data_IF_964606000976
#
_entry.id   IF_964606000976
#
_cell.length_a   1.000
_cell.length_b   1.000
_cell.length_c   1.000
_cell.angle_alpha   90.00
_cell.angle_beta   90.00
_cell.angle_gamma   90.00
#
_symmetry.space_group_name_H-M   'P 1'
#
loop_
_entity.id
_entity.type
_entity.pdbx_description
1 polymer ?
#
# COMPACT_ATOMS: atom_id res chain seq x y z
N UNK A 1 -44.16 40.80 24.40
CA UNK A 1 -43.64 39.42 23.80
C UNK A 1 -42.75 38.94 22.29
N UNK A 2 -41.50 38.57 22.36
CA UNK A 2 -40.79 38.49 21.63
C UNK A 2 -41.21 38.01 20.47
N UNK A 3 -41.11 38.51 18.93
CA UNK A 3 -41.36 37.77 17.43
C UNK A 3 -39.45 37.62 17.26
N UNK A 4 -39.43 36.32 16.59
CA UNK A 4 -38.27 35.72 16.96
C UNK A 4 -38.07 36.06 15.07
N UNK A 5 -36.86 36.74 14.20
CA UNK A 5 -36.61 36.42 13.24
C UNK A 5 -36.13 35.04 12.62
N UNK A 6 -36.55 34.52 11.74
CA UNK A 6 -36.68 33.02 11.41
C UNK A 6 -35.72 33.05 9.52
N UNK A 7 -34.20 33.48 9.93
CA UNK A 7 -33.07 33.67 8.84
C UNK A 7 -33.16 32.18 8.42
N UNK A 8 -33.50 31.74 6.95
CA UNK A 8 -33.20 30.69 6.39
C UNK A 8 -31.75 30.51 5.95
N UNK A 9 -30.52 30.50 6.90
CA UNK A 9 -29.42 29.57 6.04
C UNK A 9 -29.13 28.65 5.65
N UNK A 10 -28.93 28.94 3.67
CA UNK A 10 -28.35 28.29 2.87
C UNK A 10 -27.24 28.01 3.16
N UNK A 11 -26.91 26.16 3.60
CA UNK A 11 -26.26 25.53 3.96
C UNK A 11 -25.32 24.83 2.79
N UNK A 12 -25.03 25.59 1.55
CA UNK A 12 -24.17 25.09 0.96
C UNK A 12 -22.86 23.82 1.15
N UNK A 13 -23.05 22.72 1.26
CA UNK A 13 -22.35 21.93 1.37
C UNK A 13 -21.07 21.49 0.64
N UNK A 14 -19.76 22.45 0.82
CA UNK A 14 -19.07 21.96 -0.04
C UNK A 14 -17.86 20.51 0.35
N UNK A 15 -18.57 19.66 0.27
CA UNK A 15 -17.78 18.33 0.08
C UNK A 15 -16.03 19.00 -0.37
N UNK A 16 -15.42 19.28 0.65
CA UNK A 16 -13.98 19.01 -0.01
C UNK A 16 -13.12 17.65 -0.23
N UNK A 17 -13.14 17.20 -1.30
CA UNK A 17 -12.40 16.31 -1.59
C UNK A 17 -10.79 16.64 -1.48
N UNK A 18 -9.98 16.29 -0.37
CA UNK A 18 -8.72 15.95 -0.45
C UNK A 18 -8.61 14.87 -0.98
N UNK A 19 -7.77 14.84 -2.36
CA UNK A 19 -7.11 14.29 -3.39
C UNK A 19 -5.87 14.48 -2.74
N UNK A 20 -5.32 13.83 -2.21
CA UNK A 20 -3.93 13.65 -1.70
C UNK A 20 -2.87 13.62 -2.74
N UNK A 21 -1.98 14.26 -2.86
CA UNK A 21 -0.92 14.73 -4.32
C UNK A 21 0.11 13.66 -3.65
N UNK A 22 0.01 12.45 -3.22
CA UNK A 22 1.09 11.67 -2.71
C UNK A 22 1.89 11.15 -4.23
N UNK A 23 2.93 11.91 -4.33
CA UNK A 23 4.05 11.44 -4.96
C UNK A 23 4.12 9.99 -5.71
N UNK A 24 5.16 9.81 -6.44
CA UNK A 24 5.79 8.93 -7.03
C UNK A 24 6.61 8.03 -5.56
N UNK A 25 6.03 7.03 -5.17
CA UNK A 25 6.52 6.09 -4.21
C UNK A 25 7.91 5.18 -4.39
N UNK A 26 8.80 4.65 -4.41
CA UNK A 26 9.92 4.04 -4.98
C UNK A 26 10.76 3.01 -3.45
N UNK A 27 9.70 1.73 -3.27
CA UNK A 27 9.97 0.76 -2.66
C UNK A 27 10.89 -0.13 -3.35
N UNK A 28 12.13 -0.33 -2.66
CA UNK A 28 13.25 -1.30 -3.47
C UNK A 28 13.20 -2.24 -2.49
N UNK A 29 12.70 -3.43 -2.86
CA UNK A 29 12.27 -4.92 -2.60
C UNK A 29 13.49 -6.20 -2.93
N UNK A 30 14.60 -5.40 -3.69
CA UNK A 30 15.86 -6.36 -3.68
C UNK A 30 16.90 -4.88 -3.74
N UNK A 31 17.42 -4.64 -3.18
CA UNK A 31 18.68 -3.65 -3.12
C UNK A 31 19.78 -4.58 -3.81
N UNK A 32 20.90 -4.12 -5.05
CA UNK A 32 22.03 -4.57 -5.21
C UNK A 32 22.80 -3.64 -4.99
N UNK A 33 24.40 -3.89 -5.00
CA UNK A 33 25.60 -2.93 -5.11
C UNK A 33 26.00 -3.27 -6.67
N UNK A 34 26.38 -1.93 -7.44
CA UNK A 34 27.04 -1.67 -8.49
C UNK A 34 27.60 -0.34 -8.80
N UNK A 35 28.68 -0.62 -9.92
CA UNK A 35 29.62 0.38 -10.14
C UNK A 35 28.79 1.30 -11.15
N UNK A 36 28.00 0.35 -12.38
CA UNK A 36 26.74 0.89 -12.85
C UNK A 36 25.71 1.10 -13.04
N UNK A 37 25.02 2.26 -12.22
CA UNK A 37 23.42 2.51 -12.07
C UNK A 37 23.17 2.48 -13.18
N UNK A 38 21.61 2.77 -13.85
CA UNK A 38 20.72 3.61 -14.72
C UNK A 38 20.82 4.70 -14.64
N UNK A 39 21.15 5.53 -15.98
CA UNK A 39 20.79 7.26 -15.77
C UNK A 39 20.07 7.72 -16.97
N UNK A 40 20.22 9.19 -17.51
CA UNK A 40 19.18 9.49 -18.35
C UNK A 40 19.74 9.16 -19.55
N UNK A 41 19.29 8.85 -20.37
CA UNK A 41 19.51 8.43 -22.29
C UNK A 41 19.54 6.77 -21.76
N UNK A 42 19.72 6.24 -20.80
CA UNK A 42 20.30 4.54 -20.85
C UNK A 42 18.97 4.00 -21.77
N UNK A 43 19.57 2.87 -22.85
CA UNK A 43 18.36 1.75 -23.31
C UNK A 43 18.51 1.00 -21.98
N UNK A 44 17.45 0.28 -21.62
CA UNK A 44 17.20 -0.54 -20.33
C UNK A 44 16.90 -1.90 -20.41
N UNK A 45 16.79 -3.49 -20.87
CA UNK A 45 15.79 -3.98 -20.86
C UNK A 45 14.96 -4.61 -19.21
N UNK A 46 14.01 -4.22 -19.07
CA UNK A 46 12.98 -4.28 -17.46
C UNK A 46 11.76 -5.44 -17.73
N UNK A 47 12.14 -6.40 -16.56
CA UNK A 47 10.94 -7.17 -16.23
C UNK A 47 10.16 -6.81 -15.24
N UNK A 48 8.81 -6.82 -15.80
CA UNK A 48 7.93 -6.20 -14.83
C UNK A 48 6.29 -6.75 -14.71
N UNK A 49 5.51 -6.50 -13.64
CA UNK A 49 4.10 -6.91 -13.35
C UNK A 49 3.83 -5.23 -13.00
N UNK A 50 2.26 -4.77 -13.76
CA UNK A 50 1.48 -4.08 -13.47
C UNK A 50 0.31 -4.30 -13.18
N UNK A 51 -0.18 -3.66 -11.70
CA UNK A 51 -1.68 -3.84 -11.17
C UNK A 51 -2.11 -3.12 -10.49
N UNK A 52 -3.51 -2.50 -10.95
CA UNK A 52 -4.43 -1.36 -10.23
C UNK A 52 -4.28 -1.70 -9.00
N UNK A 53 -3.59 -0.52 -8.08
CA UNK A 53 -3.79 -0.41 -6.38
C UNK A 53 -5.40 -1.04 -5.86
N UNK A 54 -6.12 -0.36 -6.51
CA UNK A 54 -7.48 -0.71 -6.24
C UNK A 54 -7.28 -2.39 -6.65
N UNK A 55 -7.92 -2.90 -5.76
CA UNK A 55 -8.54 -4.64 -5.60
C UNK A 55 -7.34 -5.55 -6.65
N UNK A 56 -5.83 -5.13 -6.89
CA UNK A 56 -4.85 -5.61 -7.29
C UNK A 56 -4.42 -6.44 -8.46
N UNK A 57 -6.11 -5.82 -9.31
CA UNK A 57 -5.87 -6.60 -10.51
C UNK A 57 -4.74 -6.47 -11.58
N UNK A 58 -4.23 -7.16 -11.74
CA UNK A 58 -3.33 -6.89 -12.87
C UNK A 58 -3.51 -6.76 -14.34
N UNK A 59 -2.78 -5.66 -14.80
CA UNK A 59 -3.22 -5.30 -16.99
C UNK A 59 -2.65 -5.71 -17.17
N UNK A 60 -0.91 -6.02 -17.26
CA UNK A 60 -0.24 -6.17 -18.11
C UNK A 60 1.08 -6.72 -17.41
N UNK A 61 1.89 -7.86 -17.78
CA UNK A 61 3.06 -8.10 -17.25
C UNK A 61 3.93 -8.74 -18.46
N UNK A 62 5.43 -8.25 -18.58
CA UNK A 62 5.96 -8.82 -19.35
C UNK A 62 6.27 -10.51 -19.45
N UNK A 63 6.28 -11.11 -18.29
CA UNK A 63 6.41 -12.38 -17.86
C UNK A 63 5.55 -13.44 -19.12
N UNK A 64 4.21 -12.64 -19.09
CA UNK A 64 3.16 -12.94 -19.86
C UNK A 64 3.66 -13.87 -21.35
N UNK A 65 4.70 -12.64 -21.59
CA UNK A 65 5.05 -12.76 -22.99
C UNK A 65 6.56 -12.96 -23.36
N UNK A 66 7.13 -13.73 -21.90
CA UNK A 66 8.93 -13.99 -21.85
C UNK A 66 9.87 -13.54 -22.38
N UNK A 67 9.57 -12.67 -22.07
CA UNK A 67 10.66 -11.31 -22.56
C UNK A 67 10.65 -10.00 -22.12
N UNK A 68 11.73 -9.14 -21.64
CA UNK A 68 11.77 -8.29 -20.67
C UNK A 68 11.51 -6.99 -21.95
N UNK A 69 11.14 -5.91 -21.30
CA UNK A 69 10.51 -4.92 -22.34
C UNK A 69 11.74 -3.90 -22.13
N UNK A 70 12.10 -3.27 -23.41
CA UNK A 70 13.40 -2.12 -23.62
C UNK A 70 12.59 -0.97 -24.34
N UNK A 71 13.37 -0.14 -22.98
CA UNK A 71 13.16 1.17 -23.10
C UNK A 71 14.24 1.96 -23.38
N UNK A 72 13.72 3.42 -23.79
CA UNK A 72 15.54 4.53 -23.60
C UNK A 72 14.84 5.43 -22.23
N UNK A 73 14.89 5.37 -20.83
CA UNK A 73 14.96 6.33 -19.70
C UNK A 73 15.62 7.69 -20.42
N UNK A 74 14.95 8.56 -20.18
CA UNK A 74 14.29 9.48 -20.42
C UNK A 74 14.12 10.56 -21.37
N UNK A 75 13.46 9.58 -22.23
CA UNK A 75 13.46 10.27 -23.41
C UNK A 75 11.40 10.30 -23.90
N UNK A 76 10.96 10.25 -22.37
CA UNK A 76 9.43 10.49 -22.82
C UNK A 76 8.55 9.30 -23.60
N UNK A 77 9.16 8.55 -23.08
CA UNK A 77 8.43 7.03 -24.09
C UNK A 77 7.68 6.63 -23.16
N UNK A 78 7.62 6.68 -22.12
CA UNK A 78 7.23 5.95 -20.88
C UNK A 78 6.42 6.78 -19.51
N UNK A 79 5.27 5.99 -19.01
CA UNK A 79 4.52 7.03 -18.16
C UNK A 79 5.97 7.62 -17.22
N UNK A 80 5.51 8.95 -16.42
CA UNK A 80 6.28 9.65 -15.99
C UNK A 80 6.62 8.60 -14.82
N UNK A 81 6.14 8.18 -14.13
CA UNK A 81 6.80 7.57 -13.21
C UNK A 81 7.88 6.37 -13.09
N UNK A 82 7.76 5.88 -14.17
CA UNK A 82 8.29 5.32 -14.91
C UNK A 82 10.16 5.69 -15.53
N UNK A 83 10.07 7.04 -15.97
CA UNK A 83 11.05 7.54 -16.70
C UNK A 83 12.05 8.41 -15.39
N UNK A 84 11.38 8.25 -13.91
CA UNK A 84 11.83 8.85 -12.70
C UNK A 84 12.17 7.15 -11.83
N UNK A 85 11.10 6.65 -11.71
CA UNK A 85 11.48 5.47 -10.67
C UNK A 85 12.40 4.28 -11.43
N UNK A 86 13.11 4.50 -12.42
CA UNK A 86 14.40 3.21 -12.69
C UNK A 86 15.50 4.14 -12.81
N UNK A 87 15.33 5.44 -12.59
CA UNK A 87 17.01 5.93 -12.49
C UNK A 87 17.77 5.44 -11.19
N UNK A 88 18.84 5.59 -11.07
CA UNK A 88 19.99 5.24 -10.28
C UNK A 88 19.29 3.54 -9.87
N UNK A 89 19.88 2.42 -10.54
CA UNK A 89 19.08 1.50 -10.66
C UNK A 89 20.09 0.49 -10.95
N UNK A 90 20.78 -0.35 -10.09
CA UNK A 90 21.81 -1.13 -10.58
C UNK A 90 21.06 -2.83 -11.28
N UNK A 91 21.64 -3.89 -12.17
CA UNK A 91 21.20 -4.74 -12.99
C UNK A 91 21.26 -5.60 -11.77
N UNK A 92 19.70 -6.58 -11.66
CA UNK A 92 19.40 -7.44 -11.02
C UNK A 92 18.52 -7.02 -9.19
N UNK A 93 18.62 -5.29 -9.38
CA UNK A 93 17.62 -4.62 -8.46
C UNK A 93 16.53 -4.94 -8.46
N UNK A 94 15.55 -4.80 -7.93
CA UNK A 94 13.92 -4.75 -7.77
C UNK A 94 13.25 -3.82 -6.96
N UNK A 95 12.45 -3.67 -7.87
CA UNK A 95 11.71 -2.15 -7.31
C UNK A 95 9.95 -2.34 -6.92
N UNK A 96 9.38 -1.84 -6.09
CA UNK A 96 7.84 -1.66 -6.25
C UNK A 96 7.64 0.02 -6.66
N UNK A 97 6.93 -0.25 -7.41
CA UNK A 97 6.84 1.54 -8.00
C UNK A 97 5.07 1.95 -7.65
N UNK A 98 5.12 2.44 -6.56
CA UNK A 98 3.45 3.19 -6.90
C UNK A 98 3.50 4.53 -7.24
N UNK A 99 2.88 4.57 -8.24
CA UNK A 99 3.04 5.36 -9.45
C UNK A 99 1.39 6.07 -9.15
N UNK A 100 1.44 7.51 -8.68
CA UNK A 100 -0.11 8.11 -8.61
C UNK A 100 -0.24 8.37 -10.39
N UNK A 101 -1.75 8.62 -10.64
CA UNK A 101 -2.53 8.82 -11.75
C UNK A 101 -1.99 9.64 -12.80
N UNK A 102 -1.43 11.05 -11.99
CA UNK A 102 -0.80 12.22 -13.22
C UNK A 102 0.58 11.39 -13.46
N UNK A 103 1.15 11.00 -12.74
CA UNK A 103 2.68 10.15 -13.53
C UNK A 103 2.68 8.90 -14.48
N UNK A 104 1.28 8.27 -13.90
CA UNK A 104 0.53 7.34 -14.86
C UNK A 104 -0.41 7.83 -16.17
N UNK A 105 -1.54 7.26 -16.31
CA UNK A 105 -2.45 7.57 -17.16
C UNK A 105 -3.74 8.37 -17.48
N UNK A 106 -2.98 9.17 -16.20
CA UNK A 106 -4.44 10.76 -15.87
C UNK A 106 -5.65 10.47 -15.68
N UNK A 107 -7.00 11.31 -15.61
CA UNK A 107 -7.88 11.02 -15.91
C UNK A 107 -8.81 10.33 -16.65
N UNK A 108 -7.68 10.19 -18.13
CA UNK A 108 -7.98 9.32 -19.17
C UNK A 108 -8.14 8.01 -19.18
N UNK A 109 -7.32 7.34 -18.30
CA UNK A 109 -7.15 6.22 -18.17
C UNK A 109 -6.44 5.64 -19.72
N UNK A 110 -6.13 4.21 -19.38
CA UNK A 110 -5.67 3.31 -20.69
C UNK A 110 -6.19 2.10 -20.90
N UNK A 111 -6.82 1.52 -21.94
CA UNK A 111 -7.65 0.09 -22.24
C UNK A 111 -7.89 -0.30 -21.00
N UNK A 112 -7.32 -1.51 -20.45
CA UNK A 112 -7.49 -1.93 -19.19
C UNK A 112 -7.65 -1.39 -17.77
N UNK A 113 -7.11 -0.44 -17.91
CA UNK A 113 -6.76 0.73 -16.79
C UNK A 113 -7.88 2.06 -16.67
N UNK A 114 -8.27 2.18 -15.61
CA UNK A 114 -9.87 3.31 -15.61
C UNK A 114 -8.95 4.66 -15.21
N UNK A 115 -9.34 6.02 -15.99
CA UNK A 115 -8.83 6.80 -15.37
C UNK A 115 -8.92 7.24 -14.03
N UNK A 116 -7.90 8.21 -13.65
CA UNK A 116 -7.66 8.08 -12.09
C UNK A 116 -6.97 7.11 -11.23
N UNK A 117 -6.93 6.37 -11.98
CA UNK A 117 -6.07 4.83 -10.98
C UNK A 117 -4.73 5.34 -10.67
N UNK A 118 -4.77 4.79 -9.52
CA UNK A 118 -3.03 4.72 -9.16
C UNK A 118 -2.57 3.37 -9.37
N UNK A 119 -1.27 3.12 -10.08
CA UNK A 119 -0.75 1.93 -10.38
C UNK A 119 0.69 1.54 -9.39
N UNK A 120 0.83 -0.31 -9.32
CA UNK A 120 1.63 -0.82 -8.94
C UNK A 120 2.31 -1.31 -9.74
N UNK A 121 3.55 -0.96 -9.87
CA UNK A 121 4.38 -2.07 -10.41
C UNK A 121 5.73 -2.72 -9.75
N UNK A 122 5.77 -3.77 -10.18
CA UNK A 122 6.70 -4.67 -9.59
C UNK A 122 7.69 -4.71 -10.98
N UNK A 123 9.20 -4.01 -10.65
CA UNK A 123 10.11 -4.41 -11.51
C UNK A 123 11.71 -5.03 -11.37
N UNK A 124 12.02 -5.41 -12.12
CA UNK A 124 12.95 -5.87 -12.04
C UNK A 124 14.02 -5.52 -13.26
N UNK A 125 15.93 -4.93 -12.91
CA UNK A 125 16.34 -4.56 -14.12
C UNK A 125 17.33 -5.83 -14.90
N UNK A 126 16.95 -6.19 -15.88
CA UNK A 126 17.81 -7.37 -16.37
C UNK A 126 19.19 -6.75 -17.37
N UNK A 127 19.20 -5.79 -17.72
CA UNK A 127 20.55 -4.84 -18.43
C UNK A 127 20.24 -3.24 -18.76
N UNK A 128 21.46 -3.00 -18.83
CA UNK A 128 21.65 -1.70 -19.56
C UNK A 128 22.40 -2.32 -20.68
N UNK A 129 22.13 -1.53 -21.92
CA UNK A 129 22.71 -1.70 -23.07
C UNK A 129 24.24 -1.11 -23.19
N UNK A 130 25.06 -2.11 -23.69
CA UNK A 130 26.57 -1.49 -23.42
C UNK A 130 27.09 -1.90 -22.25
N UNK A 131 26.67 -2.63 -21.42
CA UNK A 131 27.11 -2.55 -19.80
C UNK A 131 27.03 -4.36 -19.82
N UNK A 132 28.14 -4.82 -19.46
CA UNK A 132 27.91 -6.15 -19.43
C UNK A 132 27.22 -6.57 -17.60
N UNK A 133 26.60 -7.62 -18.25
CA UNK A 133 25.37 -8.34 -16.71
C UNK A 133 26.84 -9.17 -15.93
N UNK A 134 26.60 -8.50 -14.46
CA UNK A 134 27.66 -9.08 -13.40
C UNK A 134 27.33 -10.83 -13.31
N UNK A 135 28.18 -11.41 -13.23
CA UNK A 135 28.24 -12.51 -13.13
C UNK A 135 27.52 -13.30 -11.30
N UNK A 136 27.58 -12.33 -10.68
CA UNK A 136 27.31 -13.09 -9.10
C UNK A 136 26.33 -11.13 -8.27
N UNK A 137 25.44 -10.92 -8.17
CA UNK A 137 24.41 -10.02 -8.24
C UNK A 137 24.61 -9.86 -6.88
N UNK A 138 25.83 -8.99 -6.13
CA UNK A 138 25.91 -8.75 -5.00
C UNK A 138 24.89 -8.02 -4.21
N UNK A 139 24.03 -8.86 -3.73
CA UNK A 139 22.62 -8.31 -3.38
C UNK A 139 22.55 -7.65 -1.54
N UNK A 140 22.65 -6.51 -1.12
CA UNK A 140 22.59 -5.82 0.01
C UNK A 140 21.79 -6.93 0.76
N UNK A 141 22.28 -7.48 1.74
CA UNK A 141 21.54 -8.45 3.11
C UNK A 141 21.25 -6.92 3.88
N UNK A 142 19.52 -6.37 4.16
CA UNK A 142 19.49 -5.22 5.07
C UNK A 142 20.32 -5.96 6.56
N UNK A 143 20.79 -4.86 7.12
CA UNK A 143 21.19 -5.03 8.47
C UNK A 143 20.65 -5.54 9.73
N UNK A 144 20.54 -6.29 10.11
CA UNK A 144 19.61 -6.79 11.27
C UNK A 144 19.22 -5.94 12.56
N UNK A 145 19.68 -5.04 12.07
CA UNK A 145 19.21 -3.51 12.91
C UNK A 145 18.40 -2.64 12.65
N UNK A 146 18.56 -2.74 11.01
CA UNK A 146 17.48 -2.12 10.13
C UNK A 146 16.39 -2.77 9.79
N UNK A 147 16.22 -3.73 9.91
CA UNK A 147 14.95 -5.00 9.89
C UNK A 147 14.16 -5.01 11.53
N UNK A 148 14.69 -4.67 12.33
CA UNK A 148 14.37 -4.55 13.51
C UNK A 148 13.17 -2.96 14.07
N UNK A 149 13.65 -2.18 12.87
CA UNK A 149 12.67 -0.92 13.47
C UNK A 149 11.54 -1.31 12.54
N UNK A 150 11.71 -1.46 11.33
CA UNK A 150 10.76 -1.85 10.44
C UNK A 150 9.97 -2.52 10.74
N UNK A 151 9.80 -4.02 11.33
CA UNK A 151 9.01 -4.73 12.11
C UNK A 151 8.92 -4.06 13.18
N UNK A 152 8.80 -3.19 13.72
CA UNK A 152 8.64 -2.82 15.12
C UNK A 152 7.61 -1.31 14.68
N UNK A 153 7.55 -0.64 13.73
CA UNK A 153 7.03 -0.02 13.07
C UNK A 153 5.38 -0.64 12.60
N UNK A 154 5.59 -1.76 11.65
CA UNK A 154 4.20 -2.35 11.41
C UNK A 154 3.13 -3.15 12.28
N UNK A 155 4.58 -3.50 13.94
CA UNK A 155 3.54 -4.13 14.26
C UNK A 155 2.74 -3.19 15.11
N UNK A 156 3.32 -1.80 15.25
CA UNK A 156 2.94 -0.80 15.99
C UNK A 156 1.22 0.08 15.36
N UNK A 157 1.72 -0.26 13.83
CA UNK A 157 0.22 0.44 12.88
C UNK A 157 -0.79 -0.88 12.75
N UNK A 158 -0.16 -2.28 12.76
CA UNK A 158 -1.17 -3.12 13.35
C UNK A 158 -1.38 -3.42 14.43
N UNK A 159 -1.34 -2.96 15.61
CA UNK A 159 -1.72 -2.78 16.67
C UNK A 159 -2.72 -1.85 17.48
N UNK A 160 -3.00 -0.67 16.46
CA UNK A 160 -3.76 0.08 16.99
C UNK A 160 -5.03 -0.50 15.87
N UNK A 161 -4.91 -0.81 14.69
CA UNK A 161 -5.92 -1.39 13.65
C UNK A 161 -6.76 -2.67 14.37
N UNK A 162 -6.13 -3.41 15.58
CA UNK A 162 -7.02 -4.25 16.28
C UNK A 162 -7.70 -3.60 17.17
N UNK A 163 -7.82 -2.69 17.95
CA UNK A 163 -8.36 -1.60 19.09
C UNK A 163 -9.38 -1.43 18.96
N UNK A 164 -9.79 -0.95 17.40
CA UNK A 164 -11.39 -0.32 16.58
C UNK A 164 -11.87 -1.67 16.44
N UNK A 165 -11.35 -2.76 15.71
CA UNK A 165 -12.43 -3.44 15.85
C UNK A 165 -12.64 -4.98 16.88
N UNK A 166 -12.06 -4.90 17.71
CA UNK A 166 -12.34 -5.43 19.38
C UNK A 166 -13.60 -4.98 19.56
N UNK A 167 -13.65 -3.38 19.53
CA UNK A 167 -14.56 -2.31 19.84
C UNK A 167 -15.95 -3.00 19.51
N UNK A 168 -16.37 -3.32 18.64
CA UNK A 168 -17.50 -3.50 17.90
C UNK A 168 -18.17 -4.75 17.63
N UNK A 169 -17.42 -5.83 18.71
CA UNK A 169 -17.41 -7.16 18.89
C UNK A 169 -18.85 -7.14 20.05
N UNK A 170 -18.26 -6.68 20.93
CA UNK A 170 -18.77 -6.78 22.78
C UNK A 170 -19.75 -6.21 22.60
N UNK A 171 -20.39 -5.28 21.71
CA UNK A 171 -21.70 -4.65 21.58
C UNK A 171 -22.88 -5.48 21.65
N UNK A 172 -23.03 -6.40 21.16
CA UNK A 172 -23.91 -7.78 20.75
C UNK A 172 -24.36 -8.63 21.20
N UNK A 173 -23.28 -8.69 22.74
CA UNK A 173 -24.00 -10.25 23.09
C UNK A 173 -23.64 -10.42 24.57
N UNK A 174 -24.63 -9.34 24.92
CA UNK A 174 -24.95 -9.33 26.53
C UNK A 174 -26.73 -9.14 26.65
N UNK A 175 -26.92 -10.41 26.28
CA UNK A 175 -28.52 -10.59 26.70
C UNK A 175 -29.11 -12.15 26.41
N UNK A 176 -27.78 -12.71 27.19
CA UNK A 176 -28.25 -14.45 27.49
C UNK A 176 -27.17 -14.34 28.65
N UNK A 177 -27.98 -15.67 29.61
CA UNK A 177 -27.28 -16.53 30.13
C UNK A 177 -27.25 -15.60 31.52
N UNK A 178 -27.83 -15.71 32.41
CA UNK A 178 -27.86 -15.48 34.14
C UNK A 178 -28.57 -16.08 35.00
N UNK A 179 -28.39 -17.52 35.24
CA UNK A 179 -28.79 -18.58 36.14
C UNK A 179 -27.87 -19.54 36.00
N UNK A 180 -27.83 -20.59 37.37
CA UNK A 180 -27.65 -21.52 37.79
C UNK A 180 -25.72 -21.88 37.49
N UNK A 181 -24.70 -22.10 38.11
CA UNK A 181 -24.58 -22.12 40.09
C UNK A 181 -23.50 -21.53 40.52
N UNK A 182 -23.58 -20.98 41.93
CA UNK A 182 -24.12 -21.71 43.14
C UNK A 182 -24.21 -20.64 44.19
N UNK A 183 -24.57 -20.84 45.07
CA UNK A 183 -24.48 -20.48 46.89
C UNK A 183 -24.68 -21.51 47.47
N UNK A 184 -23.93 -21.80 49.25
CA UNK A 184 -24.90 -22.73 50.18
C UNK A 184 -23.68 -23.23 51.33
N UNK A 185 -23.90 -22.54 52.12
CA UNK A 185 -24.01 -22.23 53.37
C UNK A 185 -24.66 -21.50 54.06
N UNK A 186 -24.67 -21.00 55.46
CA UNK A 186 -25.05 -22.06 56.52
C UNK A 186 -26.52 -21.68 57.44
N UNK A 187 -26.93 -22.85 57.99
CA UNK A 187 -27.68 -21.92 59.13
C UNK A 187 -29.16 -21.57 59.73
N UNK A 188 -29.49 -22.16 59.98
CA UNK A 188 -30.59 -21.32 62.03
C UNK A 188 -32.57 -21.09 61.57
N UNK A 189 -33.02 -22.03 61.83
CA UNK A 189 -33.56 -21.41 63.64
C UNK A 189 -34.92 -20.41 63.56
N UNK A 190 -36.27 -21.04 63.42
CA UNK A 190 -36.99 -21.24 64.83
C UNK A 190 -38.51 -21.31 64.18
N UNK A 191 -39.31 -21.52 64.97
CA UNK A 191 -40.75 -22.10 65.51
C UNK A 191 -41.97 -22.11 64.56
N UNK A 192 -42.99 -22.99 64.67
CA UNK A 192 -44.05 -22.68 65.43
C UNK A 192 -44.70 -21.52 65.51
N UNK A 193 -46.50 -21.52 65.79
CA UNK A 193 -47.31 -22.23 65.18
C UNK A 193 -48.32 -22.43 64.46
N UNK A 194 -49.31 -23.32 64.27
CA UNK A 194 -49.69 -24.34 64.57
C UNK A 194 -50.86 -25.77 63.82
#
# INVERSE_FOLDING_TARGET
MQGALLSFGLLASTAFSFAAADGLKIDKTLEVECERKTVKGDRISVHYRGSLQDGGKEFDASYNRGQPFNVKIGAGQVIKGWEEGLLDMCIGEKRTLTIPSDMGYGPRGMGPIPGGATLIFETELMGIDGVEKPEKIVVKLPKEEEVKEEVKEKAEEAAEGIAQKVASVVGEAAEAVKTVVADGTDDNQEHNEL
#
